data_IF_847243159418
#
_entry.id   IF_847243159418
#
_cell.length_a   1.000
_cell.length_b   1.000
_cell.length_c   1.000
_cell.angle_alpha   90.00
_cell.angle_beta   90.00
_cell.angle_gamma   90.00
#
_symmetry.space_group_name_H-M   'P 1'
#
loop_
_entity.id
_entity.type
_entity.pdbx_description
1 polymer ?
#
# COMPACT_ATOMS: atom_id res chain seq x y z
N UNK A 1 17.41 61.14 45.42
CA UNK A 1 17.31 62.52 45.77
C UNK A 1 15.99 63.01 45.01
N UNK A 2 16.17 62.27 43.19
CA UNK A 2 15.44 62.48 42.49
C UNK A 2 14.47 61.77 41.90
N UNK A 3 14.07 61.19 42.92
CA UNK A 3 12.71 60.03 43.16
C UNK A 3 11.36 60.43 43.03
N UNK A 4 11.03 60.48 41.43
CA UNK A 4 8.89 61.23 41.85
C UNK A 4 8.86 62.58 41.72
N UNK A 5 9.87 63.16 40.89
CA UNK A 5 10.19 64.64 40.74
C UNK A 5 9.55 65.01 39.05
N UNK A 6 8.54 65.57 38.88
CA UNK A 6 8.23 66.23 37.82
C UNK A 6 9.06 67.49 37.21
N UNK A 7 9.93 67.83 36.19
CA UNK A 7 10.25 68.90 35.55
C UNK A 7 9.71 69.21 34.36
N UNK A 8 9.12 70.33 33.99
CA UNK A 8 9.16 71.01 32.80
C UNK A 8 10.07 71.97 32.21
N UNK A 9 10.47 71.75 30.53
CA UNK A 9 11.01 72.59 30.48
C UNK A 9 11.31 72.31 28.43
N UNK A 10 12.34 72.90 28.15
CA UNK A 10 12.44 73.41 26.93
C UNK A 10 12.06 71.86 25.72
N UNK A 11 12.62 70.67 26.12
CA UNK A 11 12.42 69.29 25.75
C UNK A 11 11.00 68.50 26.19
N UNK A 12 10.09 69.65 26.80
CA UNK A 12 8.88 69.11 27.35
C UNK A 12 8.81 68.15 28.61
N UNK A 13 7.56 67.69 29.08
CA UNK A 13 7.59 67.06 30.72
C UNK A 13 8.02 65.98 30.59
N UNK A 14 9.57 66.30 31.38
CA UNK A 14 10.33 65.38 32.83
C UNK A 14 9.73 64.72 33.52
N UNK A 15 9.49 63.37 33.64
CA UNK A 15 9.27 62.68 34.62
C UNK A 15 10.12 61.19 35.21
N UNK A 16 10.03 62.01 36.47
CA UNK A 16 11.67 60.87 36.29
C UNK A 16 10.39 59.35 37.94
N UNK A 17 10.40 58.31 37.60
CA UNK A 17 9.86 57.47 38.34
C UNK A 17 10.48 56.82 38.80
N UNK A 18 10.81 56.38 40.18
CA UNK A 18 12.06 55.84 41.13
C UNK A 18 12.85 56.30 41.00
N UNK A 19 14.23 55.52 40.89
CA UNK A 19 15.97 55.97 41.18
C UNK A 19 16.16 56.32 39.66
N UNK A 20 15.97 55.76 38.44
CA UNK A 20 16.51 55.32 37.26
C UNK A 20 15.75 55.39 36.03
N UNK A 21 14.25 55.23 36.22
CA UNK A 21 12.99 55.86 35.09
C UNK A 21 12.48 56.86 34.73
N UNK A 22 13.21 57.18 33.40
CA UNK A 22 12.89 58.92 33.41
C UNK A 22 12.22 58.58 32.28
N UNK A 23 10.79 59.27 32.32
CA UNK A 23 9.58 59.23 31.44
C UNK A 23 9.82 60.52 31.17
N UNK A 24 10.17 60.76 29.58
CA UNK A 24 10.39 61.86 28.69
C UNK A 24 9.25 62.28 28.08
N UNK A 25 8.58 63.48 27.46
CA UNK A 25 7.73 63.27 27.02
C UNK A 25 8.23 63.82 25.57
N UNK A 26 8.82 62.86 24.70
CA UNK A 26 10.22 62.80 23.72
C UNK A 26 9.56 62.71 22.63
N UNK A 27 9.43 64.71 21.77
CA UNK A 27 9.53 64.81 20.37
C UNK A 27 10.45 64.07 19.91
N UNK A 28 9.89 62.65 18.85
CA UNK A 28 10.71 62.85 18.28
C UNK A 28 10.89 62.78 16.89
N UNK A 29 12.16 62.88 15.88
CA UNK A 29 11.45 63.50 14.48
C UNK A 29 11.86 62.51 13.47
N UNK A 30 11.02 61.96 12.92
CA UNK A 30 11.46 60.98 12.06
C UNK A 30 12.11 61.27 10.40
N UNK A 31 13.23 61.34 10.27
CA UNK A 31 13.76 61.75 9.36
C UNK A 31 14.14 60.58 8.17
N UNK A 32 14.07 60.90 6.59
CA UNK A 32 14.30 60.19 5.59
C UNK A 32 15.19 60.69 4.56
N UNK A 33 15.99 59.68 4.41
CA UNK A 33 16.94 60.03 3.19
C UNK A 33 16.74 60.06 1.90
N UNK A 34 16.67 61.55 1.13
CA UNK A 34 16.02 61.75 -0.06
C UNK A 34 17.02 62.21 -0.93
N UNK A 35 16.85 62.56 -2.04
CA UNK A 35 18.13 62.99 -2.93
C UNK A 35 17.30 64.56 -3.80
N UNK A 36 18.58 65.86 -3.20
CA UNK A 36 17.42 66.52 -4.06
C UNK A 36 17.77 66.76 -5.34
N UNK A 37 16.84 67.92 -5.94
CA UNK A 37 17.17 68.03 -7.26
C UNK A 37 18.21 68.03 -8.36
N UNK A 38 19.39 67.65 -7.93
CA UNK A 38 20.64 68.05 -8.53
C UNK A 38 21.27 66.28 -8.20
N UNK A 39 20.69 65.30 -7.54
CA UNK A 39 20.82 63.98 -6.84
C UNK A 39 21.74 63.76 -5.76
N UNK A 40 22.03 64.88 -4.83
CA UNK A 40 22.65 64.45 -4.04
C UNK A 40 21.90 64.05 -2.74
N UNK A 41 22.53 63.49 -1.63
CA UNK A 41 21.91 62.98 -0.37
C UNK A 41 21.26 63.99 0.59
N UNK A 42 20.15 64.09 0.84
CA UNK A 42 19.51 65.09 1.76
C UNK A 42 18.62 64.50 2.61
N UNK A 43 18.53 64.68 4.66
CA UNK A 43 17.84 64.34 5.19
C UNK A 43 16.49 65.41 4.84
N UNK A 44 15.24 65.02 4.67
CA UNK A 44 14.09 65.20 4.77
C UNK A 44 13.61 65.03 5.94
N UNK A 45 12.38 65.77 6.90
CA UNK A 45 11.64 65.47 7.97
C UNK A 45 10.41 64.92 7.65
N UNK A 46 9.95 63.93 7.94
CA UNK A 46 8.68 63.53 7.43
C UNK A 46 7.46 63.60 8.62
N UNK A 47 7.79 63.43 9.65
CA UNK A 47 6.65 63.64 10.78
C UNK A 47 7.61 63.91 11.96
N UNK A 48 6.93 63.63 13.00
CA UNK A 48 6.97 63.51 14.38
C UNK A 48 6.13 62.33 15.32
N UNK A 49 6.79 61.90 15.82
CA UNK A 49 6.34 60.94 17.21
C UNK A 49 5.98 61.58 18.70
N UNK A 50 4.79 61.48 19.30
CA UNK A 50 4.54 61.95 20.17
C UNK A 50 3.63 61.56 20.93
N UNK A 51 3.56 60.67 22.60
CA UNK A 51 2.76 60.23 23.21
C UNK A 51 2.18 59.48 22.07
N UNK A 52 2.75 58.40 21.27
CA UNK A 52 2.33 56.97 20.99
C UNK A 52 1.64 57.54 19.63
N UNK A 53 1.70 58.55 19.37
CA UNK A 53 1.05 58.70 18.27
C UNK A 53 2.44 59.41 17.34
N UNK A 54 1.96 59.09 15.97
CA UNK A 54 2.56 59.66 14.59
C UNK A 54 1.92 60.46 14.09
N UNK A 55 2.29 61.95 14.07
CA UNK A 55 1.88 63.03 13.24
C UNK A 55 3.24 63.05 12.10
N UNK A 56 2.16 62.98 10.57
CA UNK A 56 3.10 63.26 9.46
C UNK A 56 3.22 64.40 8.87
N UNK A 57 4.33 65.34 8.47
CA UNK A 57 4.28 67.01 8.45
C UNK A 57 4.75 66.59 6.55
N UNK A 58 3.10 65.96 5.61
CA UNK A 58 3.28 66.12 4.73
C UNK A 58 3.22 64.67 3.94
N UNK A 59 2.66 64.30 3.07
CA UNK A 59 2.49 62.97 2.47
C UNK A 59 3.10 62.89 1.64
N UNK A 60 4.62 62.62 1.08
CA UNK A 60 6.00 62.66 0.90
C UNK A 60 5.75 60.85 1.44
N UNK A 61 5.30 60.26 0.76
CA UNK A 61 5.54 58.61 0.53
C UNK A 61 6.30 58.31 -0.99
N UNK A 62 7.37 57.54 -0.94
CA UNK A 62 7.82 57.38 -2.22
C UNK A 62 6.61 56.91 -3.19
N UNK A 63 7.26 57.13 -4.63
CA UNK A 63 5.82 56.68 -5.45
C UNK A 63 5.32 55.25 -5.19
N UNK A 64 6.08 54.76 -4.42
CA UNK A 64 5.75 53.10 -4.74
C UNK A 64 4.74 52.99 -3.82
N UNK A 65 4.06 53.89 -3.07
CA UNK A 65 3.12 53.30 -2.23
C UNK A 65 1.76 53.38 -3.04
N UNK A 66 1.94 54.88 -4.17
CA UNK A 66 0.78 54.96 -4.69
C UNK A 66 0.84 54.05 -6.13
N UNK A 67 2.14 53.40 -6.88
CA UNK A 67 2.13 51.58 -7.47
C UNK A 67 1.06 50.65 -6.37
N UNK A 68 1.12 50.86 -5.06
CA UNK A 68 0.41 50.01 -4.45
C UNK A 68 -0.87 49.79 -4.03
N UNK A 69 -1.64 51.55 -4.12
CA UNK A 69 -2.92 51.88 -4.83
C UNK A 69 -3.31 51.33 -5.67
N UNK A 70 -2.97 51.93 -6.44
CA UNK A 70 -3.61 51.83 -8.04
C UNK A 70 -3.29 50.85 -9.07
N UNK A 71 -2.33 49.19 -8.66
CA UNK A 71 -2.42 48.38 -8.77
C UNK A 71 -3.49 47.67 -7.79
N UNK A 72 -4.63 47.91 -8.20
CA UNK A 72 -5.74 46.35 -8.51
C UNK A 72 -5.47 45.69 -9.72
N UNK A 73 -3.85 45.06 -9.50
CA UNK A 73 -3.65 44.35 -10.45
C UNK A 73 -3.87 43.23 -9.86
N UNK A 74 -5.09 42.11 -10.48
CA UNK A 74 -5.63 40.81 -10.05
C UNK A 74 -4.85 40.65 -8.80
N UNK A 75 -5.55 40.04 -7.72
CA UNK A 75 -4.87 39.78 -6.47
C UNK A 75 -4.17 38.50 -7.09
N UNK A 76 -3.06 38.48 -7.15
CA UNK A 76 -1.54 38.09 -7.69
C UNK A 76 -2.30 36.79 -6.81
N UNK A 77 -2.41 35.29 -7.73
CA UNK A 77 -2.63 34.19 -7.47
C UNK A 77 -2.24 33.90 -6.62
N UNK A 78 -2.32 33.24 -5.35
CA UNK A 78 -1.23 32.73 -4.01
C UNK A 78 -0.19 32.08 -4.82
N UNK A 79 1.09 31.70 -5.06
CA UNK A 79 1.90 30.58 -5.53
C UNK A 79 2.68 30.16 -5.10
N UNK A 80 2.40 28.92 -4.59
CA UNK A 80 2.90 27.89 -3.31
C UNK A 80 3.83 26.70 -4.64
N UNK A 81 4.98 26.18 -3.48
CA UNK A 81 5.74 25.99 -3.88
C UNK A 81 5.52 24.36 -3.34
N UNK A 82 4.63 23.72 -3.79
CA UNK A 82 4.51 22.16 -3.13
C UNK A 82 5.66 20.72 -3.25
N UNK A 83 6.29 20.07 -2.46
CA UNK A 83 6.92 19.19 -2.32
C UNK A 83 5.96 17.79 -2.15
N UNK A 84 6.25 16.91 -2.80
CA UNK A 84 5.91 15.46 -2.85
C UNK A 84 6.26 14.67 -2.36
N UNK A 85 6.49 13.12 -2.52
CA UNK A 85 6.92 11.87 -2.72
C UNK A 85 6.92 10.92 -3.45
N UNK A 86 7.16 10.14 -3.92
CA UNK A 86 6.66 8.55 -5.27
C UNK A 86 6.33 7.55 -4.10
N UNK A 87 4.99 7.76 -3.98
CA UNK A 87 4.69 6.49 -3.39
C UNK A 87 3.47 5.83 -4.06
N UNK A 88 3.45 4.55 -4.67
CA UNK A 88 2.11 3.66 -4.78
C UNK A 88 1.19 3.28 -3.72
N UNK A 89 -0.14 3.64 -4.03
CA UNK A 89 -0.71 3.87 -5.24
C UNK A 89 -1.20 5.70 -5.06
N UNK A 90 -0.36 6.62 -4.50
CA UNK A 90 -0.70 8.07 -4.29
C UNK A 90 -0.42 8.68 -4.91
N UNK A 91 1.07 8.66 -4.97
CA UNK A 91 1.82 9.89 -6.53
C UNK A 91 2.50 8.34 -7.18
N UNK A 92 2.42 8.68 -7.94
CA UNK A 92 3.22 7.88 -9.66
C UNK A 92 3.74 8.70 -10.31
N UNK A 93 4.73 8.44 -10.98
CA UNK A 93 5.62 9.11 -11.96
C UNK A 93 5.81 8.60 -13.44
N UNK A 94 5.57 9.64 -13.92
CA UNK A 94 6.08 9.17 -15.80
C UNK A 94 7.16 10.32 -16.98
N UNK A 95 7.85 9.42 -17.28
CA UNK A 95 8.86 10.39 -18.55
C UNK A 95 7.90 11.63 -18.64
N UNK A 96 8.44 12.80 -18.95
CA UNK A 96 7.71 13.64 -19.94
C UNK A 96 7.36 12.85 -22.02
N UNK A 97 6.76 14.09 -22.54
CA UNK A 97 6.58 13.70 -24.03
C UNK A 97 8.11 14.42 -24.35
N UNK A 98 8.34 14.14 -25.64
CA UNK A 98 9.42 14.55 -26.45
C UNK A 98 9.55 16.28 -26.41
N UNK A 99 8.58 16.77 -26.10
CA UNK A 99 8.35 18.78 -26.11
C UNK A 99 8.14 18.61 -24.67
N UNK A 100 8.67 17.88 -24.05
CA UNK A 100 9.23 18.49 -21.99
C UNK A 100 7.02 18.68 -21.65
N UNK A 101 6.42 18.03 -21.90
CA UNK A 101 5.50 18.71 -21.78
C UNK A 101 4.50 17.35 -21.24
N UNK A 102 3.31 17.66 -20.17
CA UNK A 102 2.29 16.39 -19.65
C UNK A 102 1.26 16.46 -20.20
N UNK A 103 0.33 15.11 -20.95
CA UNK A 103 -0.63 15.42 -21.40
C UNK A 103 -1.78 14.61 -21.03
N UNK A 104 -0.79 14.31 -19.32
CA UNK A 104 -1.83 13.53 -18.48
C UNK A 104 -1.14 13.95 -16.99
N UNK A 105 -1.29 14.21 -16.00
CA UNK A 105 -0.85 14.60 -14.88
C UNK A 105 -0.61 15.85 -14.75
N UNK A 106 0.27 16.32 -13.83
CA UNK A 106 0.56 17.51 -13.26
C UNK A 106 2.18 17.79 -13.53
N UNK A 107 2.98 18.30 -14.13
CA UNK A 107 4.50 18.81 -14.19
C UNK A 107 4.95 18.82 -13.13
N UNK A 108 5.83 18.36 -12.53
CA UNK A 108 6.55 17.93 -11.53
C UNK A 108 8.13 17.80 -11.67
N UNK A 109 9.33 18.52 -11.52
CA UNK A 109 10.45 18.65 -11.17
C UNK A 109 11.06 17.28 -10.04
N UNK A 110 12.31 16.75 -10.87
CA UNK A 110 12.81 15.45 -10.10
C UNK A 110 14.66 16.19 -9.79
N UNK A 111 14.59 17.05 -8.94
CA UNK A 111 15.78 17.69 -8.79
C UNK A 111 17.04 17.14 -8.32
N UNK A 112 16.70 15.62 -7.59
CA UNK A 112 17.33 15.03 -7.26
C UNK A 112 18.64 15.46 -6.39
N UNK A 113 18.43 16.92 -5.88
CA UNK A 113 19.28 17.46 -4.85
C UNK A 113 18.71 18.06 -3.81
N UNK A 114 18.77 17.79 -2.37
CA UNK A 114 18.78 19.26 -1.73
C UNK A 114 19.08 20.29 -1.02
N UNK A 115 19.84 20.98 -2.42
CA UNK A 115 20.45 22.52 -2.15
C UNK A 115 18.96 23.45 -2.89
N UNK A 116 18.89 23.97 -1.80
CA UNK A 116 17.49 25.21 -2.08
C UNK A 116 17.68 26.37 -2.78
N UNK A 117 19.13 26.53 -2.83
CA UNK A 117 19.42 27.50 -4.22
C UNK A 117 19.65 27.24 -6.00
N UNK A 118 19.88 25.93 -5.55
CA UNK A 118 19.39 24.69 -6.90
C UNK A 118 18.04 24.64 -7.45
N UNK A 119 17.18 24.51 -6.31
CA UNK A 119 15.75 24.46 -6.53
C UNK A 119 15.43 25.56 -7.01
N UNK A 120 15.56 26.90 -6.19
CA UNK A 120 15.28 28.24 -6.64
C UNK A 120 15.49 28.54 -7.73
N UNK A 121 16.75 28.27 -8.34
CA UNK A 121 17.17 28.51 -9.51
C UNK A 121 16.37 27.82 -11.27
N UNK A 122 15.85 26.38 -10.78
CA UNK A 122 15.48 25.98 -11.45
C UNK A 122 13.97 26.29 -11.76
N UNK A 123 13.17 27.00 -10.68
CA UNK A 123 12.24 27.49 -10.90
C UNK A 123 11.95 28.61 -11.54
N UNK A 124 12.83 29.42 -10.94
CA UNK A 124 12.84 30.56 -11.67
C UNK A 124 13.35 30.93 -13.13
N UNK A 125 13.82 29.67 -13.87
CA UNK A 125 14.39 29.22 -14.97
C UNK A 125 13.00 28.81 -15.66
N UNK A 126 11.84 27.56 -15.30
CA UNK A 126 11.25 27.54 -15.32
C UNK A 126 9.48 28.42 -15.77
N UNK A 127 9.79 29.66 -14.88
CA UNK A 127 8.76 30.69 -15.07
C UNK A 127 9.18 31.71 -15.95
N UNK A 128 10.72 32.20 -16.09
CA UNK A 128 11.43 32.61 -17.48
C UNK A 128 10.82 32.23 -18.30
N UNK A 129 10.63 33.05 -19.84
CA UNK A 129 10.14 32.36 -20.77
C UNK A 129 10.42 31.78 -21.91
N UNK A 130 12.22 31.66 -21.51
CA UNK A 130 12.50 30.68 -22.22
C UNK A 130 13.11 29.22 -21.85
N UNK A 131 12.12 28.44 -20.98
CA UNK A 131 12.19 27.00 -20.64
C UNK A 131 13.39 26.15 -20.93
N UNK A 132 14.63 26.62 -19.90
CA UNK A 132 16.23 25.87 -19.94
C UNK A 132 16.63 25.00 -19.17
N UNK A 133 15.04 24.37 -18.60
CA UNK A 133 15.62 23.12 -17.70
C UNK A 133 15.51 21.92 -18.27
N UNK A 134 16.65 21.05 -17.83
CA UNK A 134 16.78 19.72 -18.68
C UNK A 134 15.64 19.21 -18.89
N UNK A 135 15.12 18.40 -20.12
CA UNK A 135 14.18 17.39 -19.84
C UNK A 135 14.41 16.32 -18.77
N UNK A 136 15.74 15.91 -18.15
CA UNK A 136 15.44 14.65 -17.52
C UNK A 136 14.88 14.84 -16.43
N UNK A 137 15.05 16.24 -15.88
CA UNK A 137 14.53 17.19 -14.29
C UNK A 137 13.36 17.07 -14.35
N UNK A 138 12.50 16.84 -15.61
CA UNK A 138 10.97 17.11 -15.64
C UNK A 138 10.44 15.81 -15.56
N UNK A 139 8.99 15.87 -15.23
CA UNK A 139 8.56 14.33 -14.76
C UNK A 139 6.89 14.98 -14.77
N UNK A 140 6.29 13.85 -15.17
CA UNK A 140 4.30 13.87 -15.01
C UNK A 140 3.97 12.89 -13.73
N UNK A 141 3.96 13.93 -12.52
CA UNK A 141 2.76 13.50 -11.31
C UNK A 141 1.76 13.31 -12.00
N UNK A 142 1.43 12.24 -11.21
CA UNK A 142 -0.22 11.64 -11.41
C UNK A 142 -0.96 11.40 -9.98
N UNK A 143 -1.74 10.87 -9.60
CA UNK A 143 -1.95 9.95 -8.94
C UNK A 143 -3.04 10.79 -7.69
N UNK A 144 -3.71 9.78 -6.78
CA UNK A 144 -5.00 10.16 -5.59
C UNK A 144 -4.39 12.21 -4.50
N UNK A 145 -3.37 12.11 -4.41
CA UNK A 145 -3.00 13.33 -4.10
C UNK A 145 -2.32 14.43 -4.90
N UNK A 146 -2.30 14.02 -6.00
CA UNK A 146 -2.01 14.92 -6.97
C UNK A 146 -3.28 15.97 -7.94
N UNK A 147 -4.87 14.69 -7.75
CA UNK A 147 -5.77 15.26 -7.97
C UNK A 147 -6.62 15.40 -6.86
N UNK A 148 -6.09 15.73 -5.25
CA UNK A 148 -6.46 16.32 -4.56
C UNK A 148 -5.38 17.75 -4.44
N UNK A 149 -4.64 17.77 -4.42
CA UNK A 149 -4.11 19.22 -4.79
C UNK A 149 -4.57 20.04 -6.01
N UNK A 150 -4.73 19.58 -6.97
CA UNK A 150 -5.28 20.38 -8.13
C UNK A 150 -6.93 20.85 -7.62
N UNK A 151 -7.48 19.66 -7.05
CA UNK A 151 -9.20 20.50 -6.46
C UNK A 151 -9.25 21.25 -5.53
N UNK A 152 -7.81 21.32 -4.53
CA UNK A 152 -7.34 22.19 -3.62
C UNK A 152 -7.29 23.64 -3.98
N UNK A 153 -6.54 23.70 -5.73
CA UNK A 153 -5.69 24.86 -5.79
C UNK A 153 -6.72 25.06 -6.66
N UNK A 154 -7.80 24.81 -7.09
CA UNK A 154 -9.13 25.33 -7.66
C UNK A 154 -9.82 26.01 -6.55
N UNK A 155 -10.41 25.40 -5.81
CA UNK A 155 -11.36 25.32 -4.59
C UNK A 155 -10.76 26.67 -4.11
N UNK A 156 -9.46 26.81 -3.69
CA UNK A 156 -8.54 28.16 -2.71
C UNK A 156 -8.14 29.11 -3.67
N UNK A 157 -8.51 29.06 -4.77
CA UNK A 157 -7.94 29.55 -5.65
C UNK A 157 -6.16 30.36 -6.02
N UNK A 158 -5.47 29.16 -5.59
CA UNK A 158 -4.43 29.25 -5.65
C UNK A 158 -3.22 28.61 -6.85
N UNK A 159 -2.05 28.91 -7.52
CA UNK A 159 -1.75 28.38 -8.56
C UNK A 159 0.29 27.28 -7.60
N UNK A 160 0.71 26.46 -8.29
CA UNK A 160 1.37 26.13 -7.60
C UNK A 160 2.33 25.57 -7.98
N UNK A 161 3.72 25.35 -8.39
CA UNK A 161 5.12 24.39 -8.31
C UNK A 161 4.85 22.86 -8.05
N UNK A 162 5.72 21.82 -8.64
CA UNK A 162 5.56 20.55 -8.24
C UNK A 162 6.76 20.34 -8.24
N UNK A 163 7.27 19.75 -7.31
CA UNK A 163 8.76 18.93 -7.08
C UNK A 163 8.65 17.49 -5.79
N UNK A 164 9.52 16.51 -6.20
CA UNK A 164 10.07 15.38 -5.90
C UNK A 164 10.85 15.64 -4.67
N UNK A 165 10.58 15.27 -4.04
CA UNK A 165 11.58 15.48 -2.80
C UNK A 165 13.03 15.13 -3.30
N UNK A 166 13.78 15.50 -2.90
CA UNK A 166 15.68 14.98 -4.11
C UNK A 166 16.37 14.09 -2.70
N UNK A 167 15.88 13.68 -1.53
CA UNK A 167 16.42 12.50 -0.83
C UNK A 167 15.74 11.34 -1.42
N UNK A 168 14.48 11.39 -1.91
CA UNK A 168 13.20 10.62 -1.78
C UNK A 168 12.81 9.95 -0.23
N UNK A 169 12.98 10.61 0.47
CA UNK A 169 12.46 10.58 2.32
C UNK A 169 11.50 11.32 2.56
N UNK A 170 10.67 11.27 3.65
CA UNK A 170 9.92 11.55 4.38
C UNK A 170 10.32 12.66 5.30
N UNK A 171 11.94 12.30 5.85
CA UNK A 171 12.50 13.23 6.66
C UNK A 171 12.30 12.22 8.53
N UNK A 172 13.48 12.43 8.94
CA UNK A 172 13.42 11.73 10.08
C UNK A 172 14.85 13.14 10.65
N UNK A 173 14.85 12.66 11.97
CA UNK A 173 15.84 13.57 12.82
C UNK A 173 17.11 13.02 12.81
N UNK A 174 17.95 13.71 12.58
CA UNK A 174 19.42 12.88 12.25
C UNK A 174 20.68 14.15 12.54
N UNK A 175 21.17 13.86 13.86
CA UNK A 175 22.34 14.61 13.54
C UNK A 175 22.18 15.84 13.83
N UNK A 176 21.06 16.07 14.62
CA UNK A 176 20.33 17.61 15.09
C UNK A 176 19.61 18.83 14.49
N UNK A 177 19.39 17.40 12.98
CA UNK A 177 18.26 18.33 11.47
C UNK A 177 17.49 17.25 11.24
N UNK A 178 16.29 18.15 11.06
CA UNK A 178 15.25 17.26 10.17
C UNK A 178 15.74 17.48 9.00
N UNK A 179 15.50 15.71 8.44
CA UNK A 179 15.77 15.57 6.71
C UNK A 179 14.52 15.05 5.89
N UNK A 180 14.89 15.55 4.57
CA UNK A 180 14.05 15.12 3.54
C UNK A 180 12.76 16.22 3.51
N UNK A 181 11.74 15.70 3.26
CA UNK A 181 10.65 16.53 2.98
C UNK A 181 10.06 17.24 4.25
N UNK A 182 10.49 16.57 5.63
CA UNK A 182 10.16 17.70 6.78
C UNK A 182 11.20 18.64 6.76
N UNK A 183 12.84 18.09 6.52
CA UNK A 183 13.64 19.04 6.28
C UNK A 183 13.39 20.20 5.20
N UNK A 184 12.65 20.14 4.02
CA UNK A 184 12.04 21.14 3.12
C UNK A 184 11.28 22.14 3.65
N UNK A 185 10.15 21.75 4.46
CA UNK A 185 9.18 22.52 5.24
C UNK A 185 9.90 23.46 6.09
N UNK A 186 10.77 22.60 6.83
CA UNK A 186 11.33 23.89 7.81
C UNK A 186 12.56 25.08 7.36
N UNK A 187 13.07 24.28 6.25
CA UNK A 187 14.01 25.37 5.67
C UNK A 187 13.00 26.28 4.61
N UNK A 188 12.01 26.44 4.44
CA UNK A 188 11.10 27.09 3.90
C UNK A 188 11.60 26.72 2.15
N UNK A 189 12.24 26.06 1.85
CA UNK A 189 12.23 25.94 0.32
C UNK A 189 10.89 24.32 -0.25
N UNK A 190 9.97 24.06 1.19
CA UNK A 190 8.82 24.29 0.52
C UNK A 190 7.68 25.06 1.32
N UNK A 191 6.58 25.23 0.59
CA UNK A 191 5.61 25.72 1.84
C UNK A 191 4.52 25.18 2.11
N UNK A 192 4.19 24.02 1.18
CA UNK A 192 3.36 22.64 1.36
C UNK A 192 4.20 21.23 1.22
N UNK A 193 3.09 20.76 1.69
CA UNK A 193 3.68 18.86 1.36
C UNK A 193 2.72 18.26 1.07
N UNK A 194 2.15 17.63 -0.45
CA UNK A 194 1.09 16.70 -0.42
C UNK A 194 1.56 15.41 -0.84
N UNK A 195 1.56 14.48 -0.13
CA UNK A 195 1.80 13.11 0.38
C UNK A 195 1.51 11.92 0.98
N UNK A 196 0.91 10.79 1.15
CA UNK A 196 0.37 9.80 2.01
C UNK A 196 1.35 9.71 2.87
N UNK A 197 1.50 10.86 4.14
CA UNK A 197 2.28 10.98 5.48
C UNK A 197 1.73 10.76 6.30
N UNK A 198 1.89 9.93 7.03
CA UNK A 198 1.23 9.87 8.59
C UNK A 198 1.85 10.63 9.23
N UNK A 199 0.63 11.67 9.95
CA UNK A 199 0.67 12.21 11.32
C UNK A 199 1.18 11.42 12.24
N UNK A 200 2.83 11.98 13.45
CA UNK A 200 3.43 11.47 14.58
C UNK A 200 3.40 12.35 15.04
N UNK A 201 3.69 12.45 16.57
CA UNK A 201 3.99 13.32 17.30
C UNK A 201 4.88 13.98 17.23
N UNK A 202 6.67 13.19 16.99
CA UNK A 202 7.67 14.03 16.65
C UNK A 202 7.56 14.80 15.61
N UNK A 203 6.58 14.78 14.52
CA UNK A 203 6.43 15.49 13.34
C UNK A 203 5.78 17.05 13.85
N UNK A 204 4.67 16.50 14.01
CA UNK A 204 3.84 17.27 14.58
C UNK A 204 3.81 18.32 16.08
N UNK A 205 5.09 18.33 16.31
CA UNK A 205 6.06 19.22 17.05
C UNK A 205 6.75 20.48 16.50
N UNK A 206 7.29 20.14 15.15
CA UNK A 206 7.61 21.06 14.23
C UNK A 206 6.75 21.24 12.90
N UNK A 207 6.04 20.96 12.25
CA UNK A 207 5.54 20.96 11.43
C UNK A 207 3.89 21.23 11.52
N UNK A 208 2.75 22.11 11.05
CA UNK A 208 1.28 21.57 10.93
C UNK A 208 0.83 20.62 10.15
N UNK A 209 -0.38 19.96 10.28
CA UNK A 209 -1.16 18.98 10.22
C UNK A 209 -2.42 19.52 9.80
N UNK A 210 -2.59 19.44 8.35
CA UNK A 210 -4.40 19.48 8.23
C UNK A 210 -5.05 18.31 8.71
N UNK A 211 -6.30 18.29 8.77
CA UNK A 211 -7.03 16.85 8.96
C UNK A 211 -7.01 15.67 8.10
N UNK A 212 -6.45 14.37 8.53
CA UNK A 212 -6.35 13.67 7.86
C UNK A 212 -7.44 12.97 6.44
N UNK A 213 -6.57 12.97 5.40
CA UNK A 213 -7.91 12.79 4.33
C UNK A 213 -7.38 11.53 4.06
N UNK A 214 -6.94 10.36 4.63
CA UNK A 214 -6.78 8.60 4.09
C UNK A 214 -6.82 8.25 5.38
N UNK A 215 -7.24 6.93 6.32
CA UNK A 215 -7.24 6.69 7.40
C UNK A 215 -6.78 5.11 7.07
N UNK A 216 -5.46 4.74 7.55
CA UNK A 216 -5.32 3.11 7.01
C UNK A 216 -4.30 2.63 8.56
N UNK A 217 -4.80 1.36 8.33
CA UNK A 217 -4.26 0.02 9.16
C UNK A 217 -2.87 -0.76 8.81
N UNK A 218 -2.35 -1.51 9.76
CA UNK A 218 -0.69 -1.59 9.14
C UNK A 218 -1.67 -3.35 9.70
N UNK A 219 -1.36 -3.75 8.15
CA UNK A 219 -1.38 -5.06 7.97
C UNK A 219 -0.42 -6.05 7.72
N UNK A 220 -0.41 -7.30 8.17
CA UNK A 220 0.97 -7.98 7.47
C UNK A 220 0.73 -8.86 6.45
N UNK A 221 1.51 -8.60 5.04
CA UNK A 221 1.10 -9.50 3.89
C UNK A 221 2.06 -10.22 4.26
N UNK A 222 1.19 -11.83 3.33
CA UNK A 222 1.93 -13.20 3.15
C UNK A 222 1.45 -13.58 1.62
N UNK A 223 2.45 -14.20 1.38
CA UNK A 223 2.55 -15.19 -0.16
C UNK A 223 1.22 -15.75 0.31
N UNK A 224 0.41 -16.32 -0.24
CA UNK A 224 -0.52 -17.57 -0.95
C UNK A 224 0.56 -18.80 -1.20
N UNK A 225 0.62 -19.77 -0.82
CA UNK A 225 0.95 -21.05 -1.24
C UNK A 225 -0.17 -21.77 -1.87
N UNK A 226 -0.21 -21.56 -3.22
CA UNK A 226 -1.22 -22.80 -3.48
C UNK A 226 -0.54 -24.18 -3.83
N UNK A 227 -1.03 -25.23 -3.22
CA UNK A 227 -0.70 -26.80 -2.90
C UNK A 227 -1.01 -27.35 -4.05
N UNK A 228 -1.02 -27.30 -4.93
CA UNK A 228 -1.15 -28.39 -5.78
C UNK A 228 -1.46 -29.80 -5.62
N UNK A 229 -2.29 -30.24 -5.43
CA UNK A 229 -2.79 -31.57 -5.08
C UNK A 229 -1.31 -32.49 -6.18
N UNK A 230 -1.00 -33.34 -5.02
CA UNK A 230 0.26 -34.35 -6.08
C UNK A 230 -0.13 -35.50 -6.70
N UNK A 231 0.10 -35.85 -7.74
CA UNK A 231 0.12 -37.01 -8.29
C UNK A 231 -0.40 -37.95 -7.74
N UNK A 232 -0.13 -38.54 -6.62
CA UNK A 232 -0.91 -39.51 -6.02
C UNK A 232 -1.66 -39.00 -4.55
N UNK A 233 -2.17 -37.93 -4.99
CA UNK A 233 -3.40 -37.56 -4.05
C UNK A 233 -4.86 -38.30 -4.20
N UNK A 234 -4.70 -39.18 -5.36
CA UNK A 234 -5.84 -40.19 -5.53
C UNK A 234 -5.96 -41.12 -4.88
N UNK A 235 -4.60 -41.41 -4.02
CA UNK A 235 -4.58 -42.94 -3.19
C UNK A 235 -4.72 -42.41 -1.36
N UNK A 236 -4.99 -41.38 -1.14
CA UNK A 236 -4.44 -40.40 -0.15
C UNK A 236 -5.92 -40.50 1.14
N UNK A 237 -7.65 -41.16 -0.15
CA UNK A 237 -8.84 -40.95 0.57
C UNK A 237 -8.70 -42.64 1.26
N UNK A 238 -8.60 -43.32 1.00
CA UNK A 238 -8.03 -44.57 1.51
C UNK A 238 -6.95 -45.11 1.98
N UNK A 239 -6.61 -45.83 3.36
CA UNK A 239 -5.51 -46.14 3.73
C UNK A 239 -4.60 -47.55 3.51
N UNK A 240 -3.65 -47.57 2.91
CA UNK A 240 -3.10 -48.64 2.12
C UNK A 240 -3.91 -49.99 3.02
N UNK A 241 -3.82 -50.30 4.29
CA UNK A 241 -4.90 -51.55 4.62
C UNK A 241 -5.63 -51.95 4.03
N UNK A 242 -6.50 -51.12 3.71
CA UNK A 242 -8.15 -51.36 2.50
C UNK A 242 -7.88 -51.53 1.56
N UNK A 243 -7.00 -51.02 0.25
CA UNK A 243 -6.49 -51.52 -0.56
C UNK A 243 -6.06 -52.88 -0.60
N UNK A 244 -5.23 -53.20 0.31
CA UNK A 244 -4.88 -54.71 0.26
C UNK A 244 -6.67 -55.15 1.21
N UNK A 245 -7.19 -54.64 2.03
CA UNK A 245 -8.74 -55.46 2.08
C UNK A 245 -9.07 -55.67 1.48
N UNK A 246 -9.69 -55.05 -0.12
CA UNK A 246 -10.23 -55.04 -1.26
C UNK A 246 -9.65 -56.26 -2.24
N UNK A 247 -8.42 -55.99 -2.16
CA UNK A 247 -7.70 -56.99 -3.40
C UNK A 247 -7.54 -58.08 -2.65
N UNK A 248 -7.61 -58.91 -1.39
CA UNK A 248 -8.18 -59.52 -0.78
C UNK A 248 -9.50 -60.20 -0.57
N UNK A 249 -10.68 -60.09 -0.37
CA UNK A 249 -11.81 -59.90 -0.80
C UNK A 249 -11.79 -60.35 -2.02
N UNK A 250 -11.94 -59.61 -2.85
CA UNK A 250 -11.52 -59.94 -4.35
C UNK A 250 -11.57 -60.96 -4.41
N UNK A 251 -10.34 -61.80 -3.96
CA UNK A 251 -9.47 -62.96 -4.89
C UNK A 251 -10.22 -63.98 -4.18
N UNK A 252 -10.68 -63.93 -2.48
CA UNK A 252 -11.07 -64.76 -1.68
C UNK A 252 -13.04 -65.20 -2.51
N UNK A 253 -13.29 -64.18 -3.33
CA UNK A 253 -14.80 -64.22 -3.56
C UNK A 253 -14.66 -65.12 -5.15
N UNK A 254 -13.83 -64.59 -5.92
CA UNK A 254 -13.20 -65.30 -7.21
C UNK A 254 -13.65 -66.47 -6.63
N UNK A 255 -12.11 -67.26 -5.93
CA UNK A 255 -12.05 -68.46 -5.59
C UNK A 255 -13.31 -69.12 -4.71
N UNK A 256 -14.29 -68.53 -4.24
CA UNK A 256 -15.54 -69.10 -3.90
C UNK A 256 -16.38 -69.25 -4.88
N UNK A 257 -17.11 -68.12 -6.00
CA UNK A 257 -17.63 -68.79 -7.44
C UNK A 257 -16.74 -69.50 -8.03
N UNK A 258 -16.01 -70.22 -8.37
CA UNK A 258 -15.17 -70.42 -8.93
C UNK A 258 -15.86 -72.27 -8.23
N UNK A 259 -15.27 -72.01 -7.15
CA UNK A 259 -15.80 -73.66 -6.11
C UNK A 259 -17.17 -73.70 -6.05
N UNK A 260 -18.18 -72.66 -6.17
CA UNK A 260 -19.45 -72.94 -6.28
C UNK A 260 -19.89 -73.47 -7.88
N UNK A 261 -19.28 -72.87 -8.53
CA UNK A 261 -19.63 -73.60 -9.96
C UNK A 261 -18.90 -74.88 -10.35
N UNK A 262 -17.82 -74.81 -9.89
CA UNK A 262 -17.47 -76.15 -10.06
C UNK A 262 -18.15 -77.54 -9.14
N UNK A 263 -18.56 -77.35 -7.85
CA UNK A 263 -19.21 -78.03 -7.30
C UNK A 263 -20.83 -78.25 -7.67
N UNK A 264 -21.11 -77.67 -8.33
CA UNK A 264 -22.90 -77.30 -8.85
C UNK A 264 -23.13 -78.02 -10.09
N UNK A 265 -24.04 -78.88 -10.04
CA UNK A 265 -24.43 -80.13 -10.92
C UNK A 265 -24.66 -79.21 -12.19
N UNK A 266 -25.24 -78.01 -12.08
CA UNK A 266 -25.85 -77.24 -13.28
C UNK A 266 -24.98 -76.20 -13.77
N UNK A 267 -23.48 -76.31 -13.37
CA UNK A 267 -22.27 -75.71 -13.63
C UNK A 267 -21.65 -76.40 -14.89
N UNK A 268 -21.55 -78.58 -14.43
CA UNK A 268 -21.08 -79.07 -15.80
C UNK A 268 -22.63 -79.35 -16.85
N UNK A 269 -22.82 -78.85 -18.29
CA UNK A 269 -23.32 -79.83 -19.14
C UNK A 269 -23.06 -80.94 -19.35
N UNK A 270 -24.08 -81.93 -19.09
CA UNK A 270 -23.76 -83.01 -18.77
C UNK A 270 -23.35 -83.98 -20.31
N UNK A 271 -23.57 -83.34 -21.72
CA UNK A 271 -23.41 -84.01 -23.03
C UNK A 271 -22.83 -82.46 -23.75
N UNK A 272 -21.68 -82.58 -23.83
CA UNK A 272 -20.99 -81.14 -24.77
C UNK A 272 -19.54 -81.43 -24.88
N UNK A 273 -19.06 -81.80 -25.99
CA UNK A 273 -17.86 -81.87 -26.37
C UNK A 273 -16.79 -80.88 -26.15
N UNK A 274 -16.72 -79.86 -25.23
CA UNK A 274 -15.65 -79.13 -24.34
C UNK A 274 -15.87 -79.06 -23.17
N UNK A 275 -15.42 -80.06 -22.65
CA UNK A 275 -15.53 -80.32 -20.47
C UNK A 275 -14.16 -79.19 -20.20
N UNK A 276 -13.60 -78.52 -20.64
CA UNK A 276 -12.37 -77.55 -20.40
C UNK A 276 -12.54 -76.33 -20.42
N UNK A 277 -13.55 -75.55 -20.91
CA UNK A 277 -13.59 -74.19 -21.02
C UNK A 277 -14.34 -73.24 -20.74
N UNK A 278 -15.79 -74.05 -19.72
CA UNK A 278 -16.57 -72.73 -19.86
C UNK A 278 -16.63 -71.98 -18.43
N UNK A 279 -16.45 -72.04 -17.48
CA UNK A 279 -15.81 -71.31 -16.61
C UNK A 279 -14.39 -71.46 -15.80
N UNK A 280 -13.60 -70.58 -15.86
CA UNK A 280 -12.17 -70.81 -15.42
C UNK A 280 -11.76 -69.69 -14.02
N UNK A 281 -10.58 -69.96 -13.11
CA UNK A 281 -10.56 -68.85 -12.29
C UNK A 281 -10.21 -67.55 -12.55
N UNK A 282 -9.71 -67.41 -14.19
CA UNK A 282 -9.76 -66.36 -14.46
C UNK A 282 -10.73 -65.69 -14.98
N UNK A 283 -11.86 -66.09 -15.76
CA UNK A 283 -12.94 -65.76 -15.80
C UNK A 283 -14.30 -65.50 -14.89
N UNK A 284 -13.39 -65.95 -13.11
CA UNK A 284 -13.93 -65.23 -11.56
C UNK A 284 -13.87 -64.26 -11.67
N UNK A 285 -12.33 -63.79 -11.38
CA UNK A 285 -11.80 -62.66 -11.22
C UNK A 285 -12.11 -61.80 -12.18
N UNK A 286 -12.60 -61.86 -13.77
CA UNK A 286 -12.65 -60.52 -14.63
C UNK A 286 -13.94 -60.31 -14.22
N UNK A 287 -14.74 -60.82 -13.64
CA UNK A 287 -16.17 -61.01 -13.34
C UNK A 287 -16.14 -59.95 -12.02
N UNK A 288 -15.42 -60.49 -11.02
CA UNK A 288 -14.86 -59.62 -9.92
C UNK A 288 -14.58 -58.41 -10.29
N UNK A 289 -13.55 -58.06 -11.04
CA UNK A 289 -12.78 -56.95 -11.26
C UNK A 289 -13.86 -56.50 -11.93
N UNK A 290 -14.79 -56.29 -12.86
CA UNK A 290 -15.47 -55.86 -13.74
C UNK A 290 -16.29 -54.81 -12.87
N UNK A 291 -17.17 -55.87 -12.12
CA UNK A 291 -17.73 -55.50 -10.91
C UNK A 291 -17.39 -54.14 -10.26
N UNK A 292 -16.05 -54.43 -9.62
CA UNK A 292 -15.58 -53.35 -8.57
C UNK A 292 -15.06 -52.10 -9.54
N UNK A 293 -14.82 -52.29 -11.04
CA UNK A 293 -14.73 -50.82 -11.35
C UNK A 293 -16.17 -50.14 -12.46
N UNK A 294 -16.68 -50.80 -12.04
CA UNK A 294 -18.42 -50.73 -12.36
C UNK A 294 -17.94 -50.88 -14.35
N UNK A 295 -17.39 -51.82 -14.77
CA UNK A 295 -16.94 -52.34 -15.97
C UNK A 295 -18.61 -52.55 -16.57
N UNK A 296 -18.90 -52.48 -17.97
CA UNK A 296 -20.37 -53.34 -18.29
C UNK A 296 -19.75 -54.20 -18.99
N UNK A 297 -18.84 -55.06 -19.14
CA UNK A 297 -18.06 -56.44 -19.69
C UNK A 297 -19.56 -57.10 -19.93
N UNK A 298 -19.16 -58.22 -21.02
CA UNK A 298 -20.24 -59.32 -21.26
C UNK A 298 -19.83 -59.97 -20.35
N UNK A 299 -20.40 -59.95 -19.99
CA UNK A 299 -20.29 -60.99 -18.29
C UNK A 299 -21.32 -62.40 -18.42
N UNK A 300 -20.90 -63.74 -18.74
CA UNK A 300 -21.34 -64.43 -18.75
C UNK A 300 -22.04 -64.88 -17.25
N UNK A 301 -23.66 -64.83 -16.76
CA UNK A 301 -23.78 -64.85 -15.39
C UNK A 301 -23.30 -65.97 -14.48
N UNK A 302 -23.45 -66.63 -13.55
CA UNK A 302 -23.19 -67.88 -12.90
C UNK A 302 -24.38 -68.26 -13.06
N UNK A 303 -24.52 -69.88 -13.47
CA UNK A 303 -25.53 -70.41 -13.65
C UNK A 303 -26.22 -71.28 -12.34
N UNK A 304 -25.82 -71.06 -11.29
CA UNK A 304 -25.71 -71.55 -9.82
C UNK A 304 -26.44 -70.30 -9.21
N UNK A 305 -27.57 -70.61 -8.27
CA UNK A 305 -28.49 -69.85 -7.51
C UNK A 305 -27.16 -69.34 -6.40
N UNK A 306 -26.38 -69.88 -5.32
CA UNK A 306 -25.57 -69.44 -5.19
C UNK A 306 -24.53 -68.72 -5.53
N UNK A 307 -23.93 -69.06 -7.03
CA UNK A 307 -22.91 -67.84 -7.22
C UNK A 307 -23.94 -66.78 -7.53
N UNK A 308 -25.07 -66.77 -8.20
CA UNK A 308 -25.83 -65.24 -8.33
C UNK A 308 -26.31 -64.60 -7.42
N UNK A 309 -26.39 -65.82 -5.68
CA UNK A 309 -26.00 -64.71 -4.49
C UNK A 309 -25.06 -63.94 -4.09
N UNK A 310 -24.00 -65.15 -4.50
CA UNK A 310 -22.70 -64.34 -4.11
C UNK A 310 -22.68 -63.49 -4.48
N UNK A 311 -22.84 -63.15 -5.95
CA UNK A 311 -22.67 -62.19 -7.05
C UNK A 311 -23.05 -60.73 -6.69
N UNK A 312 -24.65 -60.78 -6.20
CA UNK A 312 -25.49 -59.75 -5.61
C UNK A 312 -24.70 -59.30 -4.24
N UNK A 313 -24.44 -60.30 -3.34
CA UNK A 313 -23.60 -59.52 -2.33
C UNK A 313 -22.15 -58.84 -2.28
N UNK A 314 -21.46 -59.07 -3.31
CA UNK A 314 -20.37 -58.36 -3.80
C UNK A 314 -20.49 -57.42 -4.90
N UNK A 315 -21.59 -57.23 -5.58
CA UNK A 315 -22.13 -56.37 -5.99
C UNK A 315 -22.41 -55.08 -4.95
N UNK A 316 -23.08 -55.44 -3.73
CA UNK A 316 -23.10 -54.74 -2.69
C UNK A 316 -21.64 -54.26 -1.60
N UNK A 317 -21.32 -54.83 -1.97
CA UNK A 317 -19.89 -54.34 -1.15
C UNK A 317 -18.86 -53.35 -1.66
N UNK A 318 -19.09 -54.04 -3.09
CA UNK A 318 -18.29 -52.55 -4.36
C UNK A 318 -19.01 -51.48 -4.69
N UNK A 319 -20.25 -51.50 -3.83
CA UNK A 319 -21.22 -50.18 -4.10
C UNK A 319 -20.48 -49.33 -2.75
N UNK A 320 -20.51 -50.22 -1.41
CA UNK A 320 -20.21 -49.44 -0.37
C UNK A 320 -18.81 -49.02 -0.79
N UNK A 321 -17.98 -49.87 -1.07
CA UNK A 321 -16.60 -49.38 -1.11
C UNK A 321 -16.32 -48.56 -2.22
N UNK A 322 -16.66 -48.43 -3.10
CA UNK A 322 -16.78 -46.97 -3.65
C UNK A 322 -17.60 -45.65 -3.48
N UNK A 323 -19.02 -45.82 -3.11
CA UNK A 323 -19.36 -44.38 -2.04
C UNK A 323 -18.53 -44.34 -0.92
N UNK A 324 -18.20 -44.81 -0.34
CA UNK A 324 -16.86 -44.49 0.51
C UNK A 324 -15.64 -43.57 0.37
N UNK A 325 -14.90 -44.36 -0.94
CA UNK A 325 -13.76 -43.60 -1.81
C UNK A 325 -14.06 -42.14 -2.38
N UNK A 326 -15.64 -42.42 -2.90
CA UNK A 326 -16.18 -40.81 -3.18
C UNK A 326 -16.58 -39.72 -2.00
N UNK A 327 -17.32 -40.26 -1.13
CA UNK A 327 -16.93 -39.79 0.24
C UNK A 327 -16.10 -38.92 0.83
N UNK A 328 -15.05 -39.64 1.02
CA UNK A 328 -14.09 -39.49 1.52
C UNK A 328 -13.11 -39.12 0.28
N UNK A 329 -13.01 -38.71 -0.67
CA UNK A 329 -12.12 -38.03 -2.13
C UNK A 329 -12.79 -36.80 -1.74
N UNK A 330 -14.25 -36.77 -1.82
CA UNK A 330 -14.98 -35.62 -1.80
C UNK A 330 -14.20 -34.39 -0.24
N UNK A 331 -14.40 -34.96 0.62
CA UNK A 331 -13.69 -34.77 2.31
C UNK A 331 -12.43 -33.59 1.97
N UNK A 332 -11.58 -34.49 1.38
CA UNK A 332 -10.35 -33.98 1.08
C UNK A 332 -10.17 -32.83 0.41
N UNK A 333 -10.86 -32.80 -1.21
CA UNK A 333 -11.22 -31.66 -1.60
C UNK A 333 -11.56 -30.94 -1.54
N UNK A 334 -12.52 -30.33 -0.39
CA UNK A 334 -12.90 -29.51 0.57
C UNK A 334 -12.14 -29.27 1.53
N UNK A 335 -10.95 -30.09 1.71
CA UNK A 335 -10.62 -29.65 3.18
C UNK A 335 -8.66 -28.89 2.77
N UNK A 336 -8.31 -28.33 1.40
CA UNK A 336 -6.90 -28.37 1.16
C UNK A 336 -7.06 -26.70 1.15
N UNK A 337 -8.19 -25.54 1.49
CA UNK A 337 -7.88 -24.29 1.52
C UNK A 337 -7.24 -24.01 2.55
N UNK A 338 -5.89 -24.32 3.11
CA UNK A 338 -5.16 -23.69 4.08
C UNK A 338 -4.68 -22.17 4.21
N UNK A 339 -5.54 -21.12 4.41
CA UNK A 339 -5.07 -20.39 4.25
C UNK A 339 -4.37 -20.04 5.95
N UNK A 340 -2.83 -19.87 5.23
CA UNK A 340 -2.32 -19.65 6.50
C UNK A 340 -2.65 -17.80 7.33
N UNK A 341 -4.17 -17.89 7.68
CA UNK A 341 -4.07 -16.64 8.42
C UNK A 341 -3.17 -16.71 9.17
N UNK A 342 -2.27 -15.52 9.51
CA UNK A 342 -1.45 -14.67 10.70
C UNK A 342 -2.86 -13.75 11.43
N UNK A 343 -2.60 -13.83 12.88
CA UNK A 343 -3.46 -13.52 13.84
C UNK A 343 -3.69 -12.39 14.27
N UNK A 344 -2.10 -12.01 13.99
CA UNK A 344 -1.64 -10.18 14.35
C UNK A 344 0.01 -10.49 14.77
N UNK A 345 0.45 -9.29 15.34
CA UNK A 345 1.53 -9.02 15.67
C UNK A 345 2.11 -10.60 16.89
N UNK A 346 1.16 -10.87 17.77
CA UNK A 346 1.60 -11.57 18.69
C UNK A 346 1.57 -12.99 18.13
N UNK A 347 1.49 -13.11 16.83
CA UNK A 347 0.38 -14.74 16.59
C UNK A 347 2.24 -15.41 16.94
N UNK A 348 2.49 -16.50 17.51
CA UNK A 348 3.41 -17.24 17.51
C UNK A 348 4.14 -17.76 16.33
N UNK A 349 3.60 -17.98 15.01
CA UNK A 349 4.18 -18.27 13.83
C UNK A 349 5.13 -17.38 13.76
N UNK A 350 5.19 -15.96 14.02
CA UNK A 350 5.67 -14.78 13.87
C UNK A 350 7.71 -14.96 14.70
N UNK A 351 7.16 -15.11 15.86
CA UNK A 351 8.42 -15.62 16.87
C UNK A 351 8.91 -16.99 16.79
N UNK A 352 8.40 -17.93 16.12
CA UNK A 352 9.41 -19.12 16.09
C UNK A 352 8.95 -20.00 14.78
N UNK A 353 9.93 -19.47 13.76
CA UNK A 353 9.92 -19.81 12.45
C UNK A 353 10.05 -21.82 12.39
N UNK A 354 10.38 -22.42 13.74
CA UNK A 354 11.35 -23.56 13.64
C UNK A 354 9.22 -24.59 13.31
N UNK A 355 8.27 -24.05 13.73
CA UNK A 355 6.99 -24.93 13.75
C UNK A 355 6.83 -25.09 12.41
N UNK A 356 7.23 -24.52 11.39
CA UNK A 356 6.68 -24.65 9.97
C UNK A 356 7.95 -25.78 9.27
N UNK A 357 8.94 -26.01 9.54
CA UNK A 357 9.59 -27.00 9.06
C UNK A 357 9.48 -28.45 10.17
N UNK A 358 9.26 -28.42 11.09
CA UNK A 358 8.65 -29.57 11.95
C UNK A 358 7.22 -30.28 11.14
N UNK A 359 6.57 -29.65 11.01
CA UNK A 359 5.30 -30.10 9.48
C UNK A 359 5.63 -30.59 8.67
N UNK A 360 6.21 -29.89 7.93
CA UNK A 360 7.30 -30.92 6.49
C UNK A 360 7.62 -31.95 6.51
N UNK A 361 8.41 -32.47 7.58
CA UNK A 361 9.29 -33.28 8.00
C UNK A 361 8.25 -34.49 8.21
N UNK A 362 7.66 -34.01 9.32
CA UNK A 362 6.11 -35.21 9.73
C UNK A 362 5.26 -35.69 8.58
N UNK A 363 4.68 -34.79 7.50
CA UNK A 363 4.30 -35.12 6.58
C UNK A 363 4.56 -35.94 5.65
N UNK A 364 5.62 -35.93 5.30
CA UNK A 364 6.47 -37.49 4.55
C UNK A 364 6.40 -38.40 5.25
N UNK A 365 6.02 -39.03 6.43
CA UNK A 365 6.21 -40.04 7.15
C UNK A 365 4.90 -40.46 7.77
N UNK A 366 4.14 -40.10 7.33
CA UNK A 366 2.07 -40.35 7.12
C UNK A 366 1.48 -41.51 6.08
#
# INVERSE_FOLDING_TARGET
>A
FLANTSFDGLSGHIKVKGSSVVSSENNFFIWNLQHDPVGNPMWTRLGSWQEGKIVMDYGIWPEQAQRHKNHMQHPTRLHLRVVTLIEHPFVFTRDVDDEGLCPAGQLCLDPLTNDSAVLDNLFETLQGGNDTVPIELKKCCYGYCIDLLEKLAEDMNFDFDLYIVGDGKYGAWKNGHWTGLVGDLLSGTAHMAVTSFSINTARSQVIDFTSPFFSTSLGILVRTRDTAAPIGAFMWPLHWTMWLGIFVALHITAVFLTLYEWKSPFGMTPKGRNRNKVFSFSSALNVCYAILFGRTAAIKPPKCWTGRFLMNLWAIFCLFCLSTYTANLAAVMVGEKIYEELSGIHDPKIYLPLHLLERDGNKMQK
#
